data_IF_545097306120
#
_entry.id   IF_545097306120
#
_cell.length_a   1.000
_cell.length_b   1.000
_cell.length_c   1.000
_cell.angle_alpha   90.00
_cell.angle_beta   90.00
_cell.angle_gamma   90.00
#
_symmetry.space_group_name_H-M   'P 1'
#
loop_
_entity.id
_entity.type
_entity.pdbx_description
1 polymer ?
#
# COMPACT_ATOMS: atom_id res chain seq x y z
N UNK A 1 33.93 6.74 20.51
CA UNK A 1 32.78 7.35 19.45
C UNK A 1 32.77 6.44 18.24
N UNK A 2 33.74 6.27 17.84
CA UNK A 2 33.15 4.80 16.76
C UNK A 2 32.33 3.72 17.06
N UNK A 3 33.05 3.29 18.10
CA UNK A 3 32.06 2.26 18.28
C UNK A 3 30.86 2.15 18.37
N UNK A 4 30.72 3.23 19.60
CA UNK A 4 28.80 3.94 19.85
C UNK A 4 28.47 3.78 18.19
N UNK A 5 28.95 4.78 18.07
CA UNK A 5 28.31 4.78 16.34
C UNK A 5 28.01 3.35 15.43
N UNK A 6 28.91 2.74 15.32
CA UNK A 6 28.67 1.39 14.81
C UNK A 6 27.43 0.43 15.80
N UNK A 7 27.74 0.79 17.36
CA UNK A 7 26.08 0.16 17.50
C UNK A 7 25.30 0.74 17.29
N UNK A 8 25.14 1.73 17.36
CA UNK A 8 23.60 2.27 16.75
C UNK A 8 23.42 2.00 15.51
N UNK A 9 24.12 2.06 14.61
CA UNK A 9 23.83 1.31 13.37
C UNK A 9 23.33 0.13 13.34
N UNK A 10 23.98 -0.90 14.05
CA UNK A 10 23.77 -2.40 14.50
C UNK A 10 21.97 -2.50 15.24
N UNK A 11 22.05 -1.38 15.86
CA UNK A 11 20.76 -1.52 16.42
C UNK A 11 19.65 -0.70 15.97
N UNK A 12 19.60 -0.02 14.74
CA UNK A 12 18.89 0.24 13.20
C UNK A 12 18.32 -0.89 12.68
N UNK A 13 19.16 -2.00 12.41
CA UNK A 13 18.80 -2.96 11.47
C UNK A 13 17.88 -3.91 11.85
N UNK A 14 17.43 -3.67 13.42
CA UNK A 14 16.60 -4.45 13.84
C UNK A 14 15.08 -3.42 14.16
N UNK A 15 15.26 -2.37 13.67
CA UNK A 15 14.24 -1.54 13.78
C UNK A 15 13.52 -2.01 12.51
N UNK A 16 12.21 -2.23 13.28
CA UNK A 16 10.94 -2.56 11.61
C UNK A 16 10.49 -0.83 11.24
N UNK A 17 10.77 -0.51 10.15
CA UNK A 17 10.04 0.40 9.04
C UNK A 17 8.56 0.26 9.08
N UNK A 18 7.39 0.54 9.76
CA UNK A 18 6.43 0.90 9.60
C UNK A 18 6.29 1.56 8.57
N UNK A 19 5.27 0.88 7.25
CA UNK A 19 4.55 1.75 6.31
C UNK A 19 3.02 2.00 6.37
N UNK A 20 2.35 2.88 6.39
CA UNK A 20 0.77 2.68 6.35
C UNK A 20 0.61 2.86 4.94
N UNK A 21 -0.79 1.73 4.90
CA UNK A 21 -0.41 0.94 3.53
C UNK A 21 -2.25 1.49 3.13
N UNK A 22 -2.63 2.21 2.10
CA UNK A 22 -3.91 1.87 1.54
C UNK A 22 -4.31 1.03 0.40
N UNK A 23 -5.00 0.35 0.66
CA UNK A 23 -5.53 -0.41 -0.13
C UNK A 23 -6.59 -0.14 -0.88
N UNK A 24 -6.50 -0.28 -2.16
CA UNK A 24 -7.17 0.16 -3.18
C UNK A 24 -8.32 -1.06 -3.74
N UNK A 25 -9.11 -1.32 -3.66
CA UNK A 25 -10.25 -2.67 -3.79
C UNK A 25 -10.53 -3.66 -2.61
N UNK A 26 -10.61 -3.34 -1.56
CA UNK A 26 -10.41 -3.89 -0.68
C UNK A 26 -12.02 -4.43 -0.64
N UNK A 27 -12.04 -5.68 -0.07
CA UNK A 27 -13.22 -6.57 -0.21
C UNK A 27 -13.13 -7.57 1.20
N UNK A 28 -14.04 -8.02 1.68
CA UNK A 28 -14.45 -9.02 2.64
C UNK A 28 -14.05 -10.26 2.60
N UNK A 29 -14.21 -10.58 1.49
CA UNK A 29 -14.25 -11.92 0.61
C UNK A 29 -12.94 -13.00 0.63
N UNK A 30 -12.61 -13.60 1.74
CA UNK A 30 -11.53 -14.49 1.69
C UNK A 30 -10.20 -14.69 0.69
N UNK A 31 -11.21 -14.83 -0.31
CA UNK A 31 -10.40 -15.68 -1.15
C UNK A 31 -9.49 -14.57 -2.05
N UNK A 32 -9.72 -13.31 -2.39
CA UNK A 32 -9.51 -12.32 -3.23
C UNK A 32 -7.73 -12.01 -2.30
N UNK A 33 -6.99 -11.81 -3.42
CA UNK A 33 -5.56 -11.18 -2.79
C UNK A 33 -5.58 -9.47 -1.95
N UNK A 34 -7.04 -8.77 -2.30
CA UNK A 34 -6.60 -7.49 -0.92
C UNK A 34 -6.87 -8.20 0.42
N UNK A 35 -7.73 -9.02 0.15
CA UNK A 35 -7.89 -9.72 1.87
C UNK A 35 -7.08 -10.31 2.44
N UNK A 36 -5.93 -11.24 1.78
CA UNK A 36 -5.07 -11.67 2.12
C UNK A 36 -3.92 -10.31 2.55
N UNK A 37 -3.96 -9.60 1.67
CA UNK A 37 -2.87 -8.36 1.46
C UNK A 37 -3.50 -7.93 3.10
N UNK A 38 -4.06 -7.53 3.14
CA UNK A 38 -4.75 -6.99 3.83
C UNK A 38 -4.49 -7.05 5.92
N UNK A 39 -4.69 -8.94 5.95
CA UNK A 39 -3.98 -9.31 6.82
C UNK A 39 -2.88 -9.82 7.16
N UNK A 40 -1.83 -9.90 6.08
CA UNK A 40 -0.26 -9.94 6.19
C UNK A 40 -0.02 -8.36 6.08
N UNK A 41 -0.46 -7.29 5.88
CA UNK A 41 0.27 -6.16 6.19
C UNK A 41 0.14 -5.95 8.00
N UNK A 42 -1.25 -6.51 8.38
CA UNK A 42 -1.46 -6.52 9.44
C UNK A 42 -0.33 -6.91 10.80
N UNK A 43 -0.40 -8.04 10.33
CA UNK A 43 0.25 -9.19 10.94
C UNK A 43 1.49 -8.43 11.15
N UNK A 44 2.06 -7.73 9.85
CA UNK A 44 3.79 -7.12 9.78
C UNK A 44 3.74 -5.88 10.23
N UNK A 45 2.48 -5.06 11.13
CA UNK A 45 2.93 -4.65 12.01
C UNK A 45 2.33 -3.19 11.50
N UNK A 46 2.16 -3.17 9.76
CA UNK A 46 2.08 -1.86 9.02
C UNK A 46 0.22 -1.64 9.54
N UNK A 47 0.35 -0.42 9.74
CA UNK A 47 -1.45 0.30 9.91
C UNK A 47 -1.91 0.09 8.37
N UNK A 48 -3.18 0.04 8.06
CA UNK A 48 -3.81 -0.41 6.89
C UNK A 48 -5.16 0.61 6.94
N UNK A 49 -5.18 1.16 5.82
CA UNK A 49 -6.63 1.84 5.38
C UNK A 49 -7.29 0.79 4.04
N UNK A 50 -8.95 0.47 4.41
CA UNK A 50 -9.00 -0.30 3.65
C UNK A 50 -10.43 0.58 2.73
N UNK A 51 -10.07 0.47 1.38
CA UNK A 51 -10.86 1.25 0.52
C UNK A 51 -11.29 0.50 -0.47
N UNK A 52 -12.68 0.43 -0.45
CA UNK A 52 -13.51 -0.54 -1.95
C UNK A 52 -14.99 0.04 -1.20
N UNK A 53 -15.48 -1.03 -2.85
CA UNK A 53 -17.15 -0.25 -2.65
C UNK A 53 -18.37 -1.43 -1.83
N UNK A 54 -17.58 -2.34 -1.08
CA UNK A 54 -18.48 -3.31 -0.62
C UNK A 54 -17.99 -3.06 1.04
N UNK A 55 -19.38 -2.49 1.38
CA UNK A 55 -19.23 -3.06 3.15
C UNK A 55 -18.61 -4.09 3.48
N UNK A 56 -18.10 -3.91 4.84
CA UNK A 56 -17.53 -5.16 5.64
C UNK A 56 -16.15 -4.49 6.46
N UNK A 57 -15.23 -5.18 6.99
CA UNK A 57 -13.80 -4.76 7.73
C UNK A 57 -12.85 -6.14 7.28
N UNK A 58 -11.78 -6.06 7.34
CA UNK A 58 -10.80 -6.97 7.33
C UNK A 58 -9.24 -6.62 7.95
N UNK A 59 -8.81 -7.64 8.56
CA UNK A 59 -8.17 -7.51 9.58
C UNK A 59 -8.79 -6.02 10.96
N UNK A 60 -9.65 -6.62 11.32
CA UNK A 60 -9.89 -5.68 12.35
C UNK A 60 -10.35 -4.14 12.10
N UNK A 61 -10.49 -3.55 10.39
CA UNK A 61 -10.37 -1.90 9.67
C UNK A 61 -11.76 -1.98 8.98
N UNK A 62 -12.20 -1.35 8.73
CA UNK A 62 -13.69 -1.15 8.30
C UNK A 62 -13.34 -1.02 6.86
N UNK A 63 -13.93 -1.32 5.90
CA UNK A 63 -13.75 -0.92 4.72
C UNK A 63 -14.71 0.79 3.92
N UNK A 64 -13.69 1.69 3.96
CA UNK A 64 -14.81 2.94 3.39
C UNK A 64 -14.81 2.63 1.90
N UNK A 65 -15.67 3.89 1.48
CA UNK A 65 -15.77 4.52 0.05
C UNK A 65 -14.74 4.91 0.05
N UNK A 66 -13.93 5.39 -1.26
CA UNK A 66 -12.90 6.38 -1.54
C UNK A 66 -14.07 7.70 -1.56
N UNK A 67 -12.86 8.57 -1.51
CA UNK A 67 -13.35 9.83 -0.87
C UNK A 67 -12.45 10.98 0.03
N UNK A 68 -12.37 9.95 1.05
CA UNK A 68 -11.75 10.88 2.21
C UNK A 68 -10.05 10.64 2.19
N UNK A 69 -9.53 11.75 2.06
CA UNK A 69 -7.88 12.29 1.85
C UNK A 69 -7.41 11.87 3.49
N UNK A 70 -6.58 10.65 2.96
CA UNK A 70 -5.63 10.81 4.57
C UNK A 70 -4.34 11.23 4.40
N UNK A 71 -4.17 11.32 5.04
CA UNK A 71 -2.76 12.01 5.91
C UNK A 71 -1.63 10.94 5.65
N UNK A 72 -0.27 11.15 5.30
CA UNK A 72 0.31 10.17 6.18
C UNK A 72 0.53 8.70 5.10
N UNK A 73 -0.21 9.01 4.24
CA UNK A 73 -0.03 7.60 3.60
C UNK A 73 1.50 7.27 2.78
N UNK A 74 2.44 6.05 3.72
CA UNK A 74 3.17 6.09 2.30
C UNK A 74 3.13 5.12 1.11
N UNK A 75 2.38 4.09 1.09
CA UNK A 75 1.95 2.96 -0.21
C UNK A 75 0.25 3.39 -0.22
N UNK A 76 0.07 3.27 -1.46
CA UNK A 76 -1.41 2.15 -2.00
C UNK A 76 -0.70 1.30 -2.25
N UNK A 77 -1.40 0.25 -2.86
CA UNK A 77 -1.42 -1.03 -3.05
C UNK A 77 -2.42 -0.99 -3.75
N UNK A 78 -2.66 -1.64 -5.19
CA UNK A 78 -4.01 -1.41 -5.72
C UNK A 78 -4.40 -3.07 -6.33
N UNK A 79 -5.53 -3.56 -6.21
CA UNK A 79 -6.27 -4.36 -6.59
C UNK A 79 -7.41 -4.27 -7.19
N UNK A 80 -7.45 -3.55 -8.13
CA UNK A 80 -8.45 -3.15 -9.03
C UNK A 80 -8.16 -3.00 -10.89
N UNK A 81 -8.60 -3.51 -11.34
CA UNK A 81 -7.94 -3.79 -13.06
C UNK A 81 -7.75 -2.19 -13.52
N UNK A 82 -6.81 -2.27 -14.81
CA UNK A 82 -6.76 -0.92 -15.12
C UNK A 82 -8.23 0.07 -15.37
N UNK A 83 -8.91 -0.95 -15.96
CA UNK A 83 -10.03 0.06 -16.59
C UNK A 83 -10.98 0.72 -15.20
N UNK A 84 -11.15 0.43 -14.20
CA UNK A 84 -11.67 0.85 -12.95
C UNK A 84 -10.72 2.01 -12.36
N UNK A 85 -9.48 2.26 -12.91
CA UNK A 85 -8.59 2.68 -12.06
C UNK A 85 -8.79 4.84 -12.60
N UNK A 86 -9.38 4.94 -13.71
CA UNK A 86 -9.51 6.32 -13.71
C UNK A 86 -10.28 6.84 -12.46
N UNK A 87 -11.28 6.48 -12.18
CA UNK A 87 -11.97 7.05 -11.34
C UNK A 87 -11.59 7.50 -9.96
N UNK A 88 -10.32 6.61 -9.94
CA UNK A 88 -9.53 6.88 -8.39
C UNK A 88 -8.13 7.88 -8.77
N UNK A 89 -7.73 8.23 -9.98
CA UNK A 89 -6.58 8.87 -10.48
C UNK A 89 -6.51 10.72 -9.39
N UNK A 90 -7.23 11.36 -9.34
CA UNK A 90 -7.47 12.18 -7.99
C UNK A 90 -7.43 12.02 -6.91
N UNK A 91 -7.85 11.00 -6.26
CA UNK A 91 -8.18 10.60 -5.20
C UNK A 91 -6.27 10.35 -5.12
N UNK A 92 -6.15 9.60 -5.48
CA UNK A 92 -4.58 8.80 -5.22
C UNK A 92 -3.73 9.63 -5.19
N UNK A 93 -3.80 10.49 -6.26
CA UNK A 93 -3.10 12.24 -6.82
C UNK A 93 -3.18 12.68 -5.18
N UNK A 94 -4.03 12.85 -4.84
CA UNK A 94 -4.46 13.95 -3.20
C UNK A 94 -3.81 13.21 -2.28
N UNK A 95 -4.34 11.81 -2.43
CA UNK A 95 -3.50 11.65 -0.92
C UNK A 95 -1.79 11.24 -0.69
N UNK A 96 -1.27 11.34 -2.02
CA UNK A 96 0.20 11.94 -2.28
C UNK A 96 0.64 10.80 -1.54
N UNK A 97 1.01 9.36 -1.67
CA UNK A 97 1.68 8.81 -1.21
C UNK A 97 3.13 8.99 -1.92
N UNK A 98 4.00 7.95 -1.12
CA UNK A 98 5.44 7.96 -1.65
C UNK A 98 5.62 7.05 -2.39
N UNK A 99 5.00 5.77 -2.51
CA UNK A 99 4.64 4.73 -3.66
C UNK A 99 3.28 4.52 -4.02
N UNK A 100 3.27 3.80 -5.47
CA UNK A 100 2.02 3.02 -5.89
C UNK A 100 2.46 1.76 -6.17
N UNK A 101 1.95 0.40 -5.40
CA UNK A 101 2.41 -0.61 -5.71
C UNK A 101 1.01 -1.03 -6.46
N UNK A 102 1.75 -1.76 -8.14
CA UNK A 102 1.00 -2.35 -9.25
C UNK A 102 0.46 -3.66 -8.55
N UNK A 103 -0.23 -4.56 -8.20
CA UNK A 103 -0.05 -6.10 -8.38
C UNK A 103 -0.63 -6.48 -9.45
N UNK A 104 0.10 -7.65 -9.56
CA UNK A 104 -0.38 -8.85 -10.98
C UNK A 104 -1.57 -8.53 -11.16
N UNK A 105 -1.62 -7.96 -12.20
CA UNK A 105 -3.11 -7.29 -13.52
C UNK A 105 -3.36 -6.30 -13.26
N UNK A 106 -2.80 -5.15 -12.68
CA UNK A 106 -3.42 -3.68 -12.36
C UNK A 106 -2.26 -2.78 -12.55
N UNK A 107 -1.87 -3.15 -13.74
CA UNK A 107 -0.80 -3.10 -14.72
C UNK A 107 -1.05 -1.49 -15.51
N UNK A 108 -1.14 -0.63 -15.40
CA UNK A 108 -1.13 1.10 -15.68
C UNK A 108 0.18 1.84 -16.30
N UNK A 109 0.08 1.91 -17.56
CA UNK A 109 1.29 2.79 -18.00
C UNK A 109 0.73 4.26 -17.73
N UNK A 110 -0.65 4.64 -18.43
CA UNK A 110 -0.92 5.84 -18.42
C UNK A 110 -0.77 6.50 -16.45
N UNK A 111 -1.57 5.48 -15.42
CA UNK A 111 -1.60 6.30 -14.18
C UNK A 111 0.60 6.06 -13.33
N UNK A 112 0.89 5.27 -14.38
CA UNK A 112 2.27 5.28 -14.14
C UNK A 112 3.37 6.25 -14.21
N UNK A 113 2.75 6.83 -15.85
CA UNK A 113 3.21 8.19 -15.92
C UNK A 113 2.48 9.21 -15.36
N UNK A 114 1.28 9.26 -14.89
CA UNK A 114 1.26 10.40 -14.41
C UNK A 114 1.46 10.35 -12.65
N UNK A 115 1.89 9.20 -12.14
CA UNK A 115 2.73 9.30 -10.65
C UNK A 115 4.07 9.91 -10.79
N UNK A 116 4.70 9.75 -11.96
CA UNK A 116 6.16 9.84 -11.74
C UNK A 116 6.33 11.38 -12.60
N UNK A 117 5.17 11.87 -12.84
CA UNK A 117 4.84 13.51 -12.91
C UNK A 117 4.75 14.19 -12.07
N UNK A 118 4.17 13.23 -11.03
CA UNK A 118 3.84 13.89 -9.48
C UNK A 118 4.77 13.53 -8.68
N UNK A 119 6.07 12.83 -8.79
CA UNK A 119 7.02 12.81 -7.91
C UNK A 119 6.48 11.36 -6.63
N UNK A 120 5.61 10.49 -7.26
CA UNK A 120 5.14 9.62 -7.02
C UNK A 120 6.10 8.30 -7.43
N UNK A 121 6.37 7.46 -6.52
CA UNK A 121 7.18 6.16 -7.31
C UNK A 121 6.26 5.09 -7.62
N UNK A 122 6.15 4.58 -9.01
CA UNK A 122 5.48 3.63 -9.83
C UNK A 122 6.23 2.55 -9.14
N UNK A 123 5.39 1.35 -8.63
CA UNK A 123 6.13 -0.09 -8.21
C UNK A 123 5.00 -1.03 -8.77
N UNK A 124 5.76 -2.06 -10.21
CA UNK A 124 5.39 -3.07 -10.29
C UNK A 124 5.69 -4.36 -9.31
N UNK A 125 4.79 -4.65 -8.77
CA UNK A 125 5.12 -6.16 -7.72
C UNK A 125 3.70 -6.64 -7.33
N UNK A 126 4.15 -7.36 -6.60
CA UNK A 126 3.21 -8.33 -5.74
C UNK A 126 3.73 -7.98 -4.15
N UNK A 127 2.66 -6.83 -3.79
CA UNK A 127 2.79 -6.72 -2.12
C UNK A 127 2.79 -7.77 -0.98
N UNK A 128 2.64 -9.34 -1.28
CA UNK A 128 1.85 -10.35 -0.54
C UNK A 128 3.78 -11.17 -1.08
N UNK A 129 4.18 -10.99 -2.12
CA UNK A 129 5.87 -11.70 -2.14
C UNK A 129 6.56 -10.98 -1.55
N UNK A 130 6.28 -9.57 -1.81
CA UNK A 130 7.06 -8.38 -1.42
C UNK A 130 7.26 -8.72 0.49
N UNK A 131 6.04 -8.42 1.35
CA UNK A 131 6.05 -9.05 2.87
C UNK A 131 6.89 -10.28 2.87
N UNK A 132 6.71 -10.95 2.21
CA UNK A 132 6.74 -12.39 2.76
C UNK A 132 8.70 -12.43 2.24
N UNK A 133 9.27 -11.72 1.66
CA UNK A 133 10.55 -11.29 1.57
C UNK A 133 11.27 -10.55 1.93
N UNK A 134 10.44 -9.75 2.79
CA UNK A 134 11.10 -8.84 3.26
C UNK A 134 11.57 -7.79 2.80
N UNK A 135 10.56 -7.44 1.74
CA UNK A 135 11.06 -6.19 0.70
C UNK A 135 10.63 -5.63 0.21
N UNK A 136 8.86 -5.46 1.76
CA UNK A 136 8.63 -4.42 1.80
C UNK A 136 8.43 -3.25 2.54
#
# INVERSE_FOLDING_TARGET
VVLIVHQAVASHKHIKIMKNTLIIGATPNPERYAYKAANMLHAKGHDIINVGIKPGAVAGVEIEKPGVIHQDVHTITLYIGPHLQSDYYDYILKTKPHRVIFNPGTENSELEALLEENEIEPVEACTLVMLATGQY
#
